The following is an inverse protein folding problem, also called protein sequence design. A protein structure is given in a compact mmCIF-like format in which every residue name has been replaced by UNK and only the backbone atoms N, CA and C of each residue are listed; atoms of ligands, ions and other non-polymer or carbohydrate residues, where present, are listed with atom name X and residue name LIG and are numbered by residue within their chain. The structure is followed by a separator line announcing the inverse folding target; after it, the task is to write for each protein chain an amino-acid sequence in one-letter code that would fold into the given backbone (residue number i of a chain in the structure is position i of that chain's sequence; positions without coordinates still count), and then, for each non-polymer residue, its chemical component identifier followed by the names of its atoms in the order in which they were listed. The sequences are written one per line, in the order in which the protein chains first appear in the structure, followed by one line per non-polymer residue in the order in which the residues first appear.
data_IF_051894709294
#
_entry.id   IF_051894709294
#
_cell.length_a   1.000
_cell.length_b   1.000
_cell.length_c   1.000
_cell.angle_alpha   90.00
_cell.angle_beta   90.00
_cell.angle_gamma   90.00
#
_symmetry.space_group_name_H-M   'P 1'
#
loop_
_entity.id
_entity.type
_entity.pdbx_description
1 polymer ?
#
# COMPACT_ATOMS: atom_id res chain seq x y z
N UNK A 1 -25.59 -43.18 62.25
CA UNK A 1 -26.20 -41.84 62.39
C UNK A 1 -24.67 -41.23 61.63
N UNK A 2 -23.60 -41.87 61.91
CA UNK A 2 -22.10 -41.24 61.04
C UNK A 2 -22.24 -40.55 59.65
N UNK A 3 -22.88 -41.82 58.66
CA UNK A 3 -22.86 -41.69 57.14
C UNK A 3 -24.19 -40.81 56.26
N UNK A 4 -24.70 -40.36 57.17
CA UNK A 4 -25.74 -39.49 56.95
C UNK A 4 -25.24 -38.03 56.97
N UNK A 5 -24.85 -37.70 57.86
CA UNK A 5 -24.02 -36.48 58.35
C UNK A 5 -22.95 -35.97 57.60
N UNK A 6 -22.26 -37.25 57.04
CA UNK A 6 -20.82 -37.46 55.56
C UNK A 6 -22.08 -36.72 54.92
N UNK A 7 -23.00 -37.85 54.44
CA UNK A 7 -23.25 -37.64 52.78
C UNK A 7 -23.89 -35.92 52.58
N UNK A 8 -24.47 -35.50 53.33
CA UNK A 8 -25.23 -33.87 53.97
C UNK A 8 -24.45 -33.23 53.72
N UNK A 9 -23.32 -33.03 54.35
CA UNK A 9 -22.44 -32.35 54.15
C UNK A 9 -21.54 -32.24 53.19
N UNK A 10 -21.62 -33.23 52.20
CA UNK A 10 -20.89 -33.05 51.08
C UNK A 10 -21.72 -32.76 49.93
N UNK A 11 -22.79 -33.25 49.87
CA UNK A 11 -24.21 -32.30 49.47
C UNK A 11 -24.04 -31.05 49.35
N UNK A 12 -24.21 -30.27 50.69
CA UNK A 12 -23.93 -28.63 50.83
C UNK A 12 -22.50 -28.49 50.44
N UNK A 13 -21.49 -29.16 50.28
CA UNK A 13 -19.95 -28.36 49.85
C UNK A 13 -19.79 -28.54 48.20
N UNK A 14 -20.54 -29.64 47.81
CA UNK A 14 -20.81 -29.44 46.25
C UNK A 14 -21.85 -28.69 45.78
N UNK A 15 -23.55 -28.05 46.39
CA UNK A 15 -23.84 -27.03 46.36
C UNK A 15 -23.32 -25.54 46.21
N UNK A 16 -22.89 -25.28 47.33
CA UNK A 16 -21.43 -24.33 47.70
C UNK A 16 -20.65 -23.97 46.32
N UNK A 17 -20.04 -25.04 45.74
CA UNK A 17 -19.02 -25.01 44.57
C UNK A 17 -19.59 -24.86 43.50
N UNK A 18 -21.02 -25.23 43.56
CA UNK A 18 -21.75 -25.07 42.10
C UNK A 18 -22.03 -24.10 42.04
N UNK A 19 -22.31 -23.22 43.02
CA UNK A 19 -23.23 -21.56 43.21
C UNK A 19 -21.72 -20.87 42.62
N UNK A 20 -20.65 -21.05 43.61
CA UNK A 20 -19.05 -20.56 42.83
C UNK A 20 -18.95 -20.57 41.82
N UNK A 21 -18.94 -21.97 40.97
CA UNK A 21 -18.81 -22.25 39.03
C UNK A 21 -20.07 -21.11 38.92
N UNK A 22 -20.78 -21.15 39.10
CA UNK A 22 -22.12 -20.25 38.48
C UNK A 22 -21.57 -18.76 38.68
N UNK A 23 -21.64 -18.11 39.77
CA UNK A 23 -21.05 -16.43 39.82
C UNK A 23 -19.83 -16.96 39.23
N UNK A 24 -18.92 -17.17 39.09
CA UNK A 24 -17.58 -17.21 38.19
C UNK A 24 -17.80 -17.06 36.77
N UNK A 25 -18.81 -18.52 36.22
CA UNK A 25 -19.47 -18.26 34.85
C UNK A 25 -19.86 -16.91 34.32
N UNK A 26 -20.70 -16.39 35.39
CA UNK A 26 -21.68 -15.45 34.81
C UNK A 26 -20.69 -13.82 35.01
N UNK A 27 -19.36 -14.12 35.86
CA UNK A 27 -18.28 -12.91 35.45
C UNK A 27 -17.86 -12.42 34.56
N UNK A 28 -17.11 -14.12 34.25
CA UNK A 28 -16.14 -14.45 33.05
C UNK A 28 -17.12 -14.27 31.51
N UNK A 29 -18.61 -14.45 31.62
CA UNK A 29 -19.82 -14.20 30.25
C UNK A 29 -19.65 -12.37 30.41
N UNK A 30 -19.87 -11.83 31.50
CA UNK A 30 -19.86 -10.41 31.12
C UNK A 30 -18.84 -9.53 30.91
N UNK A 31 -17.61 -10.01 31.51
CA UNK A 31 -16.25 -9.45 30.92
C UNK A 31 -16.25 -10.04 29.30
N UNK A 32 -16.60 -11.28 29.10
CA UNK A 32 -16.35 -11.37 27.37
C UNK A 32 -17.60 -10.22 26.99
N UNK A 33 -18.88 -10.46 27.28
CA UNK A 33 -19.92 -9.08 26.45
C UNK A 33 -19.26 -8.01 26.37
N UNK A 34 -18.50 -7.13 27.90
CA UNK A 34 -18.06 -6.11 27.22
C UNK A 34 -16.35 -6.13 26.19
N UNK A 35 -15.89 -6.81 26.33
CA UNK A 35 -14.97 -7.62 25.31
C UNK A 35 -15.44 -7.04 24.02
N UNK A 36 -16.05 -7.92 23.40
CA UNK A 36 -16.98 -7.97 22.11
C UNK A 36 -17.18 -6.90 22.13
N UNK A 37 -18.22 -5.78 22.66
CA UNK A 37 -18.86 -4.95 22.82
C UNK A 37 -17.74 -3.73 22.60
N UNK A 38 -16.83 -3.55 22.72
CA UNK A 38 -15.89 -2.91 22.87
C UNK A 38 -15.27 -2.88 21.38
N UNK A 39 -14.51 -4.19 20.90
CA UNK A 39 -14.21 -4.50 19.73
C UNK A 39 -15.24 -4.55 18.44
N UNK A 40 -17.01 -4.70 18.55
CA UNK A 40 -17.74 -4.22 17.57
C UNK A 40 -17.62 -2.76 17.63
N UNK A 41 -18.11 -1.79 18.45
CA UNK A 41 -17.47 -0.31 18.87
C UNK A 41 -16.27 0.25 18.02
N UNK A 42 -14.69 -0.93 17.98
CA UNK A 42 -13.63 0.05 17.92
C UNK A 42 -13.80 -0.79 15.99
N UNK A 43 -14.60 -1.63 15.63
CA UNK A 43 -14.89 -2.07 14.03
C UNK A 43 -15.34 -1.00 13.41
N UNK A 44 -16.36 -0.68 14.40
CA UNK A 44 -17.84 0.13 13.79
C UNK A 44 -17.25 1.50 13.38
N UNK A 45 -15.88 2.08 14.13
CA UNK A 45 -15.24 3.20 14.04
C UNK A 45 -14.15 3.20 13.15
N UNK A 46 -13.46 2.03 12.72
CA UNK A 46 -12.95 1.50 11.72
C UNK A 46 -13.37 1.69 10.15
N UNK A 47 -14.72 1.36 10.34
CA UNK A 47 -15.44 1.23 9.02
C UNK A 47 -15.90 2.82 8.40
N UNK A 48 -16.60 3.16 9.87
CA UNK A 48 -16.64 4.95 9.01
C UNK A 48 -15.47 5.56 8.86
N UNK A 49 -14.72 5.44 9.39
CA UNK A 49 -13.26 6.37 8.98
C UNK A 49 -12.91 6.17 7.94
N UNK A 50 -12.83 4.37 6.94
CA UNK A 50 -12.80 4.10 6.04
C UNK A 50 -13.46 4.27 5.06
N UNK A 51 -14.98 4.51 5.18
CA UNK A 51 -16.07 5.11 4.48
C UNK A 51 -16.29 6.64 4.42
N UNK A 52 -15.21 7.48 5.85
CA UNK A 52 -15.31 8.65 5.45
C UNK A 52 -13.97 9.26 4.30
N UNK A 53 -13.15 8.28 4.65
CA UNK A 53 -11.98 8.52 3.74
C UNK A 53 -12.40 8.43 2.19
N UNK A 54 -13.20 7.23 2.02
CA UNK A 54 -13.65 7.00 1.25
C UNK A 54 -15.11 7.95 0.07
N UNK A 55 -15.48 8.28 1.12
CA UNK A 55 -16.14 9.70 0.94
C UNK A 55 -15.77 10.40 0.34
N UNK A 56 -15.08 11.22 1.15
CA UNK A 56 -14.19 12.28 0.56
C UNK A 56 -13.60 12.23 -0.65
N UNK A 57 -13.08 10.98 -1.30
CA UNK A 57 -12.57 10.75 -1.84
C UNK A 57 -13.61 10.22 -3.65
N UNK A 58 -14.75 9.73 -3.07
CA UNK A 58 -16.19 9.60 -3.76
C UNK A 58 -16.62 11.06 -4.16
N UNK A 59 -16.44 12.41 -3.45
CA UNK A 59 -16.84 13.66 -3.89
C UNK A 59 -16.30 14.50 -4.34
N UNK A 60 -14.73 14.17 -4.48
CA UNK A 60 -13.78 14.39 -5.28
C UNK A 60 -13.23 13.10 -6.44
N UNK A 61 -13.23 13.61 -7.81
CA UNK A 61 -12.89 12.44 -8.88
C UNK A 61 -11.49 12.54 -8.81
N UNK A 62 -10.79 10.98 -8.60
CA UNK A 62 -9.51 10.32 -8.19
C UNK A 62 -7.95 11.41 -9.14
N UNK A 63 -8.84 11.71 -9.95
CA UNK A 63 -8.04 12.64 -10.72
C UNK A 63 -7.64 13.84 -10.03
N UNK A 64 -8.85 14.43 -9.11
CA UNK A 64 -8.47 16.05 -8.59
C UNK A 64 -7.93 15.62 -7.23
N UNK A 65 -8.22 14.15 -6.52
CA UNK A 65 -7.42 13.88 -5.72
C UNK A 65 -5.97 14.03 -5.45
N UNK A 66 -5.46 13.08 -6.90
CA UNK A 66 -3.93 12.69 -7.11
C UNK A 66 -3.35 14.19 -7.41
N UNK A 67 -4.06 15.18 -8.06
CA UNK A 67 -3.38 15.96 -8.42
C UNK A 67 -3.23 17.10 -7.10
N UNK A 68 -4.43 17.42 -6.20
CA UNK A 68 -4.08 17.58 -5.04
C UNK A 68 -3.21 17.44 -4.09
N UNK A 69 -3.12 15.97 -4.01
CA UNK A 69 -1.69 15.13 -3.09
C UNK A 69 -0.51 15.55 -3.95
N UNK A 70 -0.13 15.73 -4.93
CA UNK A 70 0.81 16.09 -5.57
C UNK A 70 1.10 17.52 -5.31
N UNK A 71 0.28 18.52 -5.75
CA UNK A 71 1.07 20.07 -5.24
C UNK A 71 0.99 19.94 -4.00
N UNK A 72 0.29 19.31 -3.05
CA UNK A 72 0.97 19.78 -1.41
C UNK A 72 2.51 19.82 -1.37
N UNK A 73 3.24 18.88 -2.21
CA UNK A 73 4.24 17.97 -1.69
C UNK A 73 5.36 18.81 -3.22
N UNK A 74 4.62 19.29 -4.22
CA UNK A 74 5.67 19.83 -5.05
C UNK A 74 6.95 20.90 -4.94
N UNK A 75 5.97 21.71 -3.84
CA UNK A 75 7.23 22.95 -3.91
C UNK A 75 8.50 22.18 -3.24
N UNK A 76 8.00 21.30 -2.21
CA UNK A 76 9.35 20.96 -1.55
C UNK A 76 9.82 19.79 -1.80
N UNK A 77 9.19 18.83 -2.39
CA UNK A 77 10.25 17.77 -3.23
C UNK A 77 10.08 17.57 -4.61
N UNK A 78 9.76 18.39 -5.33
CA UNK A 78 9.72 17.94 -6.44
C UNK A 78 9.72 19.51 -7.44
N UNK A 79 10.81 20.54 -7.24
CA UNK A 79 10.61 22.00 -8.15
C UNK A 79 10.97 21.97 -9.24
N UNK A 80 11.54 20.63 -9.90
CA UNK A 80 11.73 20.57 -11.13
C UNK A 80 10.93 19.92 -11.95
N UNK A 81 9.98 19.57 -11.51
CA UNK A 81 8.76 18.29 -12.19
C UNK A 81 7.56 18.79 -12.27
N UNK A 82 7.53 18.06 -13.51
CA UNK A 82 6.35 18.57 -14.33
C UNK A 82 5.00 17.81 -14.30
N UNK A 83 4.49 18.23 -13.61
CA UNK A 83 2.86 16.96 -13.77
C UNK A 83 1.63 18.35 -14.04
N UNK A 84 1.39 17.36 -15.35
CA UNK A 84 -0.10 17.84 -15.71
C UNK A 84 -1.09 16.77 -16.21
N UNK A 85 -2.06 17.12 -16.56
CA UNK A 85 -3.61 16.41 -17.58
C UNK A 85 -2.82 16.38 -18.98
N UNK A 86 -3.09 15.22 -19.45
CA UNK A 86 -2.75 14.81 -20.91
C UNK A 86 -3.25 15.93 -22.00
N UNK A 87 -3.35 16.90 -22.04
CA UNK A 87 -4.49 17.30 -22.92
C UNK A 87 -4.26 17.37 -24.19
N UNK A 88 -3.04 16.13 -24.76
CA UNK A 88 -2.88 16.30 -26.14
C UNK A 88 -3.42 14.69 -26.86
N UNK A 89 -4.22 15.04 -27.57
CA UNK A 89 -5.44 14.48 -28.18
C UNK A 89 -5.22 13.74 -29.58
N UNK A 90 -3.84 14.03 -29.92
CA UNK A 90 -3.16 14.22 -31.24
C UNK A 90 -2.86 12.74 -31.86
N UNK A 91 -2.90 11.90 -30.72
CA UNK A 91 -2.73 10.58 -31.13
C UNK A 91 -3.57 9.63 -31.16
N UNK A 92 -4.83 10.10 -30.42
CA UNK A 92 -6.16 9.11 -29.95
C UNK A 92 -5.77 8.43 -28.54
N UNK A 93 -5.11 8.77 -27.77
CA UNK A 93 -4.26 8.36 -26.86
C UNK A 93 -4.22 9.16 -26.02
N UNK A 94 -4.93 9.32 -24.63
CA UNK A 94 -5.34 9.98 -23.41
C UNK A 94 -5.17 9.60 -21.66
N UNK A 95 -3.95 9.57 -21.54
CA UNK A 95 -4.07 9.14 -20.34
C UNK A 95 -4.33 10.43 -19.47
N UNK A 96 -4.59 10.00 -18.27
CA UNK A 96 -4.96 10.90 -17.75
C UNK A 96 -3.79 11.82 -16.85
N UNK A 97 -2.68 11.46 -16.38
CA UNK A 97 -1.64 12.53 -16.11
C UNK A 97 -0.40 11.93 -16.26
N UNK A 98 0.72 12.76 -16.85
CA UNK A 98 2.17 12.32 -17.56
C UNK A 98 2.87 13.63 -16.27
N UNK A 99 3.77 12.59 -15.61
CA UNK A 99 4.86 13.31 -14.54
C UNK A 99 5.99 13.14 -15.16
N UNK A 100 7.19 14.00 -15.11
CA UNK A 100 8.24 14.17 -15.90
C UNK A 100 8.79 14.81 -15.24
N UNK A 101 9.94 14.35 -14.58
CA UNK A 101 11.54 15.10 -14.10
C UNK A 101 12.66 15.44 -15.02
N UNK A 102 13.61 16.56 -14.30
CA UNK A 102 14.45 16.82 -15.71
C UNK A 102 15.84 17.12 -14.58
N UNK A 103 17.02 16.47 -15.10
CA UNK A 103 18.23 17.06 -14.34
C UNK A 103 18.54 18.69 -14.70
N UNK A 104 19.74 19.01 -13.71
CA UNK A 104 19.94 20.31 -13.72
C UNK A 104 20.42 20.83 -15.23
N UNK A 105 20.73 19.86 -16.08
CA UNK A 105 21.12 20.28 -17.41
C UNK A 105 19.75 20.41 -18.86
N UNK A 106 18.65 20.28 -17.88
CA UNK A 106 17.46 19.72 -18.50
C UNK A 106 16.79 18.50 -19.44
N UNK A 107 18.05 17.98 -18.50
CA UNK A 107 17.43 16.44 -19.57
C UNK A 107 16.72 15.73 -19.01
N UNK A 108 15.61 15.01 -19.48
CA UNK A 108 14.66 14.05 -18.52
C UNK A 108 15.14 12.92 -18.36
N UNK A 109 14.75 12.42 -16.68
CA UNK A 109 15.77 11.20 -16.64
C UNK A 109 14.36 10.56 -15.67
N UNK A 110 13.20 10.75 -16.16
CA UNK A 110 12.49 9.96 -16.03
C UNK A 110 11.04 10.32 -16.54
N UNK A 111 9.94 9.51 -16.80
CA UNK A 111 8.66 9.95 -16.93
C UNK A 111 7.74 8.35 -16.79
N UNK A 112 6.55 8.92 -16.39
CA UNK A 112 5.37 8.27 -15.91
C UNK A 112 3.86 8.57 -16.55
N UNK A 113 3.32 7.49 -17.52
CA UNK A 113 1.91 7.91 -17.32
C UNK A 113 1.17 7.16 -16.07
N UNK A 114 -0.07 8.38 -16.27
CA UNK A 114 -0.46 7.89 -15.06
C UNK A 114 -2.56 7.89 -15.37
N UNK A 115 -2.46 6.65 -15.44
CA UNK A 115 -4.47 6.03 -15.86
C UNK A 115 -4.99 6.61 -14.05
N UNK A 116 -6.04 7.01 -14.15
CA UNK A 116 -7.06 6.82 -12.83
C UNK A 116 -8.71 6.21 -13.06
N UNK A 117 -8.56 5.12 -12.47
CA UNK A 117 -9.51 4.70 -12.18
C UNK A 117 -10.90 4.29 -10.91
N UNK A 118 -12.00 4.73 -11.09
CA UNK A 118 -12.79 4.76 -9.61
C UNK A 118 -14.14 4.10 -10.24
N UNK A 119 -14.60 3.34 -8.92
CA UNK A 119 -15.76 2.52 -9.44
C UNK A 119 -17.03 3.75 -9.95
N UNK A 120 -17.18 5.06 -9.45
CA UNK A 120 -17.97 5.23 -9.63
C UNK A 120 -17.87 5.67 -11.44
N UNK A 121 -16.82 5.35 -11.93
CA UNK A 121 -16.63 5.84 -13.29
C UNK A 121 -17.41 4.10 -14.35
N UNK A 122 -17.74 3.46 -13.54
CA UNK A 122 -18.08 1.88 -14.17
C UNK A 122 -19.70 2.34 -14.26
N UNK A 123 -20.17 2.28 -15.94
CA UNK A 123 -21.27 2.44 -16.34
C UNK A 123 -21.58 0.58 -15.97
N UNK A 124 -23.04 0.53 -15.44
CA UNK A 124 -23.53 -1.27 -15.72
C UNK A 124 -22.89 -2.15 -15.58
N UNK A 125 -21.37 -2.05 -16.04
CA UNK A 125 -20.46 -3.53 -15.69
C UNK A 125 -19.27 -3.06 -15.00
N UNK A 126 -19.20 -4.30 -13.87
CA UNK A 126 -17.99 -4.34 -13.17
C UNK A 126 -16.77 -4.45 -14.14
N UNK A 127 -16.23 -3.45 -14.65
CA UNK A 127 -14.45 -3.29 -14.67
C UNK A 127 -13.70 -4.05 -13.91
N UNK A 128 -13.02 -4.32 -14.41
CA UNK A 128 -11.57 -4.75 -13.84
C UNK A 128 -9.93 -4.42 -13.87
N UNK A 129 -8.95 -4.06 -13.12
CA UNK A 129 -7.79 -3.38 -13.39
C UNK A 129 -7.20 -3.63 -14.65
N UNK A 130 -7.48 -4.70 -15.05
CA UNK A 130 -6.48 -6.03 -16.12
C UNK A 130 -7.12 -5.49 -17.58
N UNK A 131 -8.10 -4.74 -17.40
CA UNK A 131 -9.18 -3.99 -18.45
C UNK A 131 -8.82 -2.89 -19.12
N UNK A 132 -7.57 -2.12 -18.21
CA UNK A 132 -7.11 -1.08 -18.73
C UNK A 132 -5.50 -1.25 -19.08
N UNK A 133 -4.98 -1.86 -18.61
CA UNK A 133 -3.84 -2.45 -19.16
C UNK A 133 -3.23 -2.35 -20.42
N UNK A 134 -3.58 -3.18 -21.16
CA UNK A 134 -3.19 -2.99 -22.62
C UNK A 134 -3.28 -1.46 -22.98
N UNK A 135 -4.16 -0.66 -22.82
CA UNK A 135 -4.72 0.61 -23.60
C UNK A 135 -3.62 1.38 -22.97
N UNK A 136 -3.43 1.88 -21.38
CA UNK A 136 -2.19 2.43 -20.77
C UNK A 136 -1.10 1.78 -20.95
N UNK A 137 -0.50 0.85 -21.43
CA UNK A 137 0.56 0.42 -22.22
C UNK A 137 0.97 1.24 -23.74
N UNK A 138 -0.32 1.12 -24.50
CA UNK A 138 -0.21 1.80 -25.73
C UNK A 138 0.33 3.35 -25.65
N UNK A 139 -0.44 4.05 -24.56
CA UNK A 139 -0.39 5.55 -24.29
C UNK A 139 0.72 5.79 -23.93
N UNK A 140 1.68 4.80 -22.99
CA UNK A 140 2.70 5.09 -22.44
C UNK A 140 3.83 4.97 -23.52
N UNK A 141 3.40 4.12 -24.36
CA UNK A 141 4.74 4.03 -25.81
C UNK A 141 4.40 5.44 -26.42
N UNK A 142 3.45 5.84 -27.07
CA UNK A 142 2.93 6.24 -28.04
C UNK A 142 3.85 8.09 -27.15
N UNK A 143 3.47 7.96 -25.79
CA UNK A 143 3.98 9.62 -24.98
C UNK A 143 5.38 9.48 -24.72
N UNK A 144 5.74 8.38 -24.91
CA UNK A 144 7.52 7.80 -24.55
C UNK A 144 7.59 7.85 -23.46
N UNK A 145 6.27 7.85 -22.49
CA UNK A 145 6.96 7.86 -20.90
C UNK A 145 7.62 5.84 -20.78
N UNK A 146 7.92 6.27 -19.32
CA UNK A 146 9.18 5.13 -19.30
C UNK A 146 8.49 4.13 -18.32
N UNK A 147 7.72 4.90 -17.50
CA UNK A 147 6.38 3.69 -16.75
C UNK A 147 5.23 4.30 -17.38
N UNK A 148 4.12 3.03 -16.01
CA UNK A 148 2.84 3.46 -16.68
C UNK A 148 2.40 3.54 -15.19
N UNK A 149 1.05 3.78 -14.74
CA UNK A 149 0.32 3.40 -13.36
C UNK A 149 -0.54 3.67 -13.62
N UNK A 150 -1.41 2.39 -13.10
CA UNK A 150 -2.74 2.34 -12.99
C UNK A 150 -3.12 2.88 -11.51
N UNK A 151 -3.41 4.28 -11.31
CA UNK A 151 -3.94 4.52 -10.26
C UNK A 151 -5.40 3.80 -9.59
N UNK A 152 -5.96 3.07 -8.86
CA UNK A 152 -7.16 2.82 -8.55
C UNK A 152 -7.80 2.15 -7.79
N UNK A 153 -9.14 3.00 -7.49
CA UNK A 153 -10.36 2.23 -6.86
C UNK A 153 -11.12 0.78 -6.60
N UNK A 154 -11.00 0.08 -8.07
CA UNK A 154 -11.68 -0.59 -8.36
C UNK A 154 -11.05 -1.84 -8.05
N UNK A 155 -11.90 -3.03 -7.97
CA UNK A 155 -11.69 -4.38 -6.92
C UNK A 155 -11.13 -3.95 -5.42
N UNK A 156 -12.31 -3.34 -4.63
CA UNK A 156 -11.81 -3.52 -3.27
C UNK A 156 -11.58 -4.25 -2.44
N UNK A 157 -12.42 -5.27 -3.02
CA UNK A 157 -12.15 -6.60 -2.31
C UNK A 157 -11.23 -7.34 -2.68
N UNK A 158 -9.98 -7.21 -3.41
CA UNK A 158 -9.08 -8.36 -4.11
C UNK A 158 -8.04 -8.12 -3.24
N UNK A 159 -7.46 -8.64 -2.48
CA UNK A 159 -6.18 -8.28 -1.64
C UNK A 159 -5.13 -8.64 -2.30
N UNK A 160 -5.05 -8.88 -3.21
CA UNK A 160 -3.98 -9.30 -4.44
C UNK A 160 -3.66 -6.94 -4.56
N UNK A 161 -4.43 -6.56 -4.99
CA UNK A 161 -4.79 -5.15 -5.26
C UNK A 161 -4.56 -4.40 -4.12
N UNK A 162 -4.84 -5.22 -2.86
CA UNK A 162 -4.82 -4.19 -1.49
C UNK A 162 -4.04 -4.23 -0.95
N UNK A 163 -2.42 -4.62 -1.24
CA UNK A 163 -0.91 -4.63 -0.16
C UNK A 163 -0.15 -3.54 -1.30
N UNK A 164 -0.74 -2.51 -1.72
CA UNK A 164 -0.54 -1.11 -2.14
C UNK A 164 -0.18 -0.47 -3.20
N UNK A 165 1.13 -1.44 -3.48
CA UNK A 165 1.78 -1.24 -5.21
C UNK A 165 1.73 -2.67 -5.07
N UNK A 166 1.42 -2.88 -6.91
CA UNK A 166 1.40 -4.05 -7.62
C UNK A 166 2.25 -4.14 -8.47
N UNK A 167 3.11 -4.55 -9.20
CA UNK A 167 3.80 -4.87 -10.10
C UNK A 167 3.54 -5.79 -11.09
N UNK A 168 3.41 -5.13 -12.02
CA UNK A 168 2.55 -5.93 -13.60
C UNK A 168 3.51 -6.04 -14.33
N UNK A 169 4.74 -5.62 -14.60
CA UNK A 169 5.63 -5.46 -15.65
C UNK A 169 6.20 -7.26 -16.26
N UNK A 170 5.94 -8.15 -15.47
CA UNK A 170 5.95 -9.65 -15.90
C UNK A 170 5.05 -9.34 -17.10
N UNK A 171 4.10 -8.80 -17.19
CA UNK A 171 3.11 -8.83 -18.20
C UNK A 171 3.43 -7.62 -19.33
N UNK A 172 3.19 -6.30 -18.58
CA UNK A 172 3.65 -5.18 -18.94
C UNK A 172 4.86 -4.24 -18.62
N UNK A 173 5.83 -4.62 -19.75
CA UNK A 173 6.80 -3.58 -18.83
C UNK A 173 6.89 -2.49 -17.98
N UNK A 174 7.52 -1.85 -17.31
CA UNK A 174 8.06 -1.20 -16.50
C UNK A 174 6.12 -0.78 -15.92
N UNK A 175 5.06 -1.13 -15.66
CA UNK A 175 3.96 -0.98 -15.47
C UNK A 175 3.54 -1.09 -13.68
N UNK A 176 2.77 -0.54 -13.10
CA UNK A 176 2.26 -0.88 -12.03
C UNK A 176 0.97 -0.48 -11.35
N UNK A 177 0.16 -1.05 -10.30
CA UNK A 177 -0.97 -0.84 -10.00
C UNK A 177 -1.16 -0.43 -8.96
N UNK A 178 -1.83 0.58 -8.28
CA UNK A 178 -1.65 0.95 -7.11
C UNK A 178 -2.70 1.80 -6.39
N UNK A 179 -3.43 1.54 -5.22
CA UNK A 179 -4.32 2.64 -4.46
C UNK A 179 -3.43 3.89 -4.28
N UNK A 180 -4.47 4.99 -4.10
CA UNK A 180 -3.88 6.39 -4.10
C UNK A 180 -3.66 6.66 -3.03
N UNK A 181 -3.13 6.17 -1.79
CA UNK A 181 -2.88 6.50 -0.89
C UNK A 181 -0.96 6.50 -1.42
N UNK A 182 -0.53 5.52 -2.08
CA UNK A 182 0.83 5.26 -2.66
C UNK A 182 1.47 5.85 -4.18
N UNK A 183 0.31 6.95 -4.13
CA UNK A 183 0.59 7.93 -5.34
C UNK A 183 2.17 8.64 -5.11
N UNK A 184 2.09 9.48 -4.15
CA UNK A 184 3.37 10.21 -4.18
C UNK A 184 3.96 9.47 -4.15
N UNK A 185 4.27 8.69 -2.60
CA UNK A 185 5.37 7.98 -2.25
C UNK A 185 5.68 6.99 -3.26
N UNK A 186 5.02 6.33 -4.60
CA UNK A 186 5.43 5.70 -5.61
C UNK A 186 6.06 6.56 -6.27
N UNK A 187 5.95 7.75 -6.87
CA UNK A 187 6.43 9.05 -7.44
C UNK A 187 8.13 9.27 -7.31
N UNK A 188 8.37 9.20 -5.48
CA UNK A 188 9.12 9.51 -5.19
C UNK A 188 10.06 8.47 -4.92
N UNK A 189 9.61 7.25 -4.89
CA UNK A 189 10.75 5.65 -5.24
C UNK A 189 11.45 5.64 -6.61
N UNK A 190 10.40 5.81 -7.43
CA UNK A 190 10.51 5.65 -9.02
C UNK A 190 11.81 6.96 -9.22
N UNK A 191 11.48 7.87 -9.24
CA UNK A 191 12.36 9.05 -9.15
C UNK A 191 13.49 9.28 -8.85
N UNK A 192 14.08 8.75 -7.34
CA UNK A 192 15.09 8.07 -6.76
C UNK A 192 16.07 7.15 -7.51
N UNK A 193 15.02 5.93 -7.20
CA UNK A 193 15.56 5.41 -8.38
C UNK A 193 16.45 5.52 -9.77
N UNK A 194 15.71 6.30 -10.44
CA UNK A 194 15.73 7.02 -11.77
C UNK A 194 17.19 8.11 -11.58
N UNK A 195 17.27 8.88 -10.16
CA UNK A 195 18.22 9.80 -9.96
C UNK A 195 19.32 8.63 -9.97
N UNK A 196 19.66 7.81 -9.86
CA UNK A 196 20.96 6.87 -8.77
C UNK A 196 21.04 6.40 -9.95
N UNK A 197 20.06 6.13 -11.06
CA UNK A 197 20.69 5.07 -12.37
C UNK A 197 21.45 6.67 -13.58
N UNK A 198 20.98 7.94 -12.91
CA UNK A 198 21.41 8.52 -14.09
C UNK A 198 22.63 8.79 -13.40
N UNK A 199 23.12 9.06 -11.93
CA UNK A 199 24.59 9.08 -11.19
C UNK A 199 25.13 8.10 -11.92
N UNK A 200 24.52 6.83 -11.82
CA UNK A 200 25.80 5.64 -12.26
C UNK A 200 26.21 6.01 -13.61
N UNK A 201 25.31 6.42 -14.50
CA UNK A 201 25.45 6.31 -15.91
C UNK A 201 26.78 7.77 -16.05
N UNK A 202 26.43 8.84 -15.45
CA UNK A 202 27.43 10.01 -15.59
C UNK A 202 28.28 9.36 -15.18
N UNK A 203 28.87 8.71 -13.64
CA UNK A 203 30.37 8.08 -13.51
C UNK A 203 30.46 7.16 -14.52
N UNK A 204 29.95 6.19 -15.36
CA UNK A 204 30.26 5.50 -16.30
C UNK A 204 30.75 6.01 -17.65
N UNK A 205 30.01 7.25 -17.58
CA UNK A 205 30.91 7.69 -18.94
C UNK A 205 32.26 8.40 -18.42
N UNK A 206 32.35 9.29 -17.48
CA UNK A 206 33.76 9.37 -16.71
C UNK A 206 34.74 8.39 -16.71
N UNK A 207 34.59 7.12 -16.60
CA UNK A 207 35.17 6.51 -16.60
C UNK A 207 35.63 5.70 -17.84
N UNK A 208 34.44 5.92 -18.73
CA UNK A 208 35.12 5.15 -20.02
C UNK A 208 35.70 6.24 -20.65
N UNK A 209 35.75 7.58 -20.30
CA UNK A 209 36.49 9.04 -21.04
C UNK A 209 37.74 8.47 -20.06
N UNK A 210 38.37 8.09 -19.03
CA UNK A 210 39.45 7.70 -17.91
C UNK A 210 40.06 6.18 -18.81
N UNK A 211 39.63 5.59 -19.65
CA UNK A 211 40.00 3.98 -19.94
C UNK A 211 40.30 2.86 -18.82
N UNK A 212 39.21 3.24 -18.04
CA UNK A 212 38.74 1.67 -16.89
C UNK A 212 38.07 0.85 -17.21
N UNK A 213 38.76 -0.04 -16.61
CA UNK A 213 38.16 -1.70 -17.21
C UNK A 213 36.79 -1.56 -16.87
N UNK A 214 35.94 -2.06 -17.89
CA UNK A 214 35.04 -2.27 -18.32
C UNK A 214 34.12 -3.44 -17.66
N UNK A 215 35.24 -4.62 -16.97
CA UNK A 215 34.66 -5.80 -16.44
C UNK A 215 34.52 -5.41 -14.82
N UNK A 216 35.21 -4.38 -14.41
CA UNK A 216 34.75 -4.14 -12.58
C UNK A 216 33.67 -3.70 -13.00
N UNK A 217 33.04 -3.09 -13.96
CA UNK A 217 31.66 -2.27 -13.41
C UNK A 217 30.60 -3.31 -13.79
N UNK A 218 30.62 -4.10 -14.71
CA UNK A 218 29.20 -5.19 -14.97
C UNK A 218 29.22 -5.58 -14.04
N UNK A 219 30.71 -6.23 -13.04
CA UNK A 219 30.64 -6.57 -11.51
C UNK A 219 30.06 -5.42 -10.70
N UNK A 220 29.98 -4.23 -10.77
CA UNK A 220 29.52 -3.27 -10.21
C UNK A 220 27.94 -2.91 -9.86
N UNK A 221 27.58 -3.49 -11.34
CA UNK A 221 26.05 -3.00 -11.56
C UNK A 221 25.46 -4.36 -10.80
N UNK A 222 25.68 -5.82 -11.32
CA UNK A 222 25.32 -7.17 -10.87
C UNK A 222 25.17 -6.64 -9.67
N UNK A 223 26.11 -6.62 -8.80
CA UNK A 223 26.25 -6.17 -7.01
C UNK A 223 25.20 -5.29 -6.90
N UNK A 224 25.16 -4.23 -7.54
CA UNK A 224 24.03 -2.99 -7.46
C UNK A 224 22.50 -3.76 -7.34
N UNK A 225 22.14 -4.72 -8.16
CA UNK A 225 21.18 -4.96 -8.77
C UNK A 225 20.63 -5.85 -7.55
N UNK A 226 21.76 -6.62 -7.01
CA UNK A 226 21.66 -8.18 -5.62
C UNK A 226 21.16 -7.03 -4.20
N UNK A 227 22.11 -5.80 -4.53
CA UNK A 227 22.09 -5.27 -2.85
C UNK A 227 20.53 -4.68 -2.94
N UNK A 228 20.01 -3.79 -3.86
CA UNK A 228 19.10 -3.12 -4.14
C UNK A 228 17.85 -4.16 -4.07
N UNK A 229 18.04 -5.58 -4.99
CA UNK A 229 16.86 -6.49 -4.11
C UNK A 229 16.76 -6.89 -2.97
N UNK A 230 17.89 -7.15 -2.39
CA UNK A 230 17.94 -7.63 -0.76
C UNK A 230 17.56 -6.76 0.12
N UNK A 231 17.72 -5.15 0.02
CA UNK A 231 17.22 -3.90 0.56
C UNK A 231 15.52 -4.07 0.53
N UNK A 232 14.87 -3.69 -1.23
CA UNK A 232 13.49 -4.47 -1.45
C UNK A 232 12.84 -5.20 -0.63
N UNK A 233 13.25 -6.56 -0.56
CA UNK A 233 12.93 -7.64 0.27
C UNK A 233 12.74 -7.46 1.97
N UNK A 234 13.96 -7.00 2.06
CA UNK A 234 14.31 -6.99 3.89
C UNK A 234 12.93 -5.53 3.97
N UNK A 235 13.16 -4.57 3.12
CA UNK A 235 12.05 -3.77 4.01
C UNK A 235 10.57 -4.01 3.48
N UNK A 236 10.09 -4.81 2.97
CA UNK A 236 9.17 -5.58 2.55
C UNK A 236 8.93 -6.30 3.70
N UNK A 237 9.51 -7.40 3.97
CA UNK A 237 9.55 -8.11 5.10
C UNK A 237 9.63 -7.58 6.50
N UNK A 238 10.15 -6.58 6.86
CA UNK A 238 9.97 -5.37 7.97
C UNK A 238 8.98 -4.77 8.15
N UNK A 239 7.94 -4.14 6.83
CA UNK A 239 6.69 -4.05 6.91
C UNK A 239 6.12 -5.07 6.84
N UNK A 240 5.54 -6.03 6.35
CA UNK A 240 4.87 -7.32 7.04
C UNK A 240 5.58 -7.85 8.42
N UNK A 241 6.57 -7.50 8.95
CA UNK A 241 6.70 -8.11 10.46
C UNK A 241 5.92 -7.17 11.33
N UNK A 242 5.93 -5.40 11.05
CA UNK A 242 5.51 -4.42 11.86
C UNK A 242 3.82 -4.48 11.90
N UNK A 243 3.51 -4.86 10.96
CA UNK A 243 1.63 -5.20 10.47
C UNK A 243 1.89 -6.39 11.63
N UNK A 244 2.03 -7.02 11.60
CA UNK A 244 1.80 -8.54 12.21
C UNK A 244 2.20 -8.52 14.14
N UNK A 245 3.38 -7.70 13.85
CA UNK A 245 3.49 -7.41 15.23
C UNK A 245 1.76 -6.04 15.88
N UNK A 246 1.53 -5.36 15.38
CA UNK A 246 0.53 -4.04 15.28
C UNK A 246 -0.72 -5.21 15.82
N UNK A 247 -1.14 -6.22 14.71
CA UNK A 247 -2.07 -7.23 14.99
C UNK A 247 -2.05 -8.19 16.03
N UNK A 248 -0.54 -8.73 16.64
CA UNK A 248 -0.94 -9.23 17.96
C UNK A 248 -0.83 -8.17 19.23
N UNK A 249 -0.35 -6.22 18.96
CA UNK A 249 -0.90 -6.13 20.10
C UNK A 249 -2.02 -5.26 20.45
N UNK A 250 -2.75 -5.84 19.05
CA UNK A 250 -4.46 -5.01 18.96
C UNK A 250 -5.01 -6.71 19.57
N UNK A 251 -4.64 -7.77 19.36
CA UNK A 251 -4.81 -9.22 19.68
C UNK A 251 -4.34 -10.17 21.54
N UNK A 252 -3.68 -9.11 21.52
CA UNK A 252 -2.87 -9.40 23.11
C UNK A 252 -3.75 -8.93 24.10
N UNK A 253 -4.35 -9.85 25.30
CA UNK A 253 -4.90 -8.92 26.27
C UNK A 253 -4.17 -8.28 27.08
N UNK A 254 -4.67 -7.24 27.40
CA UNK A 254 -4.32 -5.77 28.13
C UNK A 254 -3.41 -6.57 29.76
N UNK A 255 -2.51 -6.07 29.72
CA UNK A 255 -2.01 -6.42 31.40
C UNK A 255 -2.86 -5.84 32.40
N UNK A 256 -4.08 -5.20 32.03
CA UNK A 256 -4.74 -5.11 33.17
C UNK A 256 -5.73 -6.51 33.83
N UNK A 257 -5.78 -7.95 32.79
CA UNK A 257 -6.51 -9.28 33.37
C UNK A 257 -5.89 -10.01 33.63
N UNK A 258 -4.75 -9.65 34.41
CA UNK A 258 -3.84 -10.22 35.19
C UNK A 258 -3.96 -10.21 36.48
N UNK A 259 -4.88 -9.80 37.36
CA UNK A 259 -5.25 -9.57 38.62
C UNK A 259 -6.07 -10.38 39.06
#
# INVERSE_FOLDING_TARGET
GSEMCIRDRLNGDLESKNKEMEIRENSIRREYDVIIKNKDEQIEQYRDFKAKQSTKMIGESLEVHCNNEFNKVRHIGFPTAYFEKDNDARSGSKGDFIFKDFDDEGNEYISIMFEMKNEADATEKKHKNEDFFKELDKDRREKKCEYAVLVTLLEADNDYYNQGIVDVSHRYPKMYVIRPQFFVPLISLLRNAARNSLEYRKQLAEMKNQNIDIENFEAGIDEFKRLWGMHYTNAQKRFDEAIDEICLLYTSPSPRDRG
#
